data_IF_518194863455
#
_entry.id   IF_518194863455
#
_cell.length_a   1.000
_cell.length_b   1.000
_cell.length_c   1.000
_cell.angle_alpha   90.00
_cell.angle_beta   90.00
_cell.angle_gamma   90.00
#
_symmetry.space_group_name_H-M   'P 1'
#
loop_
_entity.id
_entity.type
_entity.pdbx_description
1 polymer ?
#
# COMPACT_ATOMS: atom_id res chain seq x y z
N UNK A 1 -20.85 24.17 -9.00
CA UNK A 1 -20.85 22.99 -8.32
C UNK A 1 -19.24 23.02 -8.72
N UNK A 2 -18.59 22.54 -7.06
CA UNK A 2 -17.26 22.29 -7.51
C UNK A 2 -16.80 20.60 -7.95
N UNK A 3 -16.01 20.51 -8.94
CA UNK A 3 -15.70 19.63 -9.89
C UNK A 3 -15.12 18.38 -8.58
N UNK A 4 -16.43 17.26 -8.93
CA UNK A 4 -16.00 16.10 -8.59
C UNK A 4 -14.61 15.95 -8.32
N UNK A 5 -14.07 15.80 -7.01
CA UNK A 5 -12.72 15.26 -6.36
C UNK A 5 -12.60 13.89 -6.59
N UNK A 6 -11.78 13.44 -7.20
CA UNK A 6 -12.36 12.14 -7.24
C UNK A 6 -10.66 11.15 -6.16
N UNK A 7 -9.29 11.37 -7.11
CA UNK A 7 -8.07 10.62 -6.82
C UNK A 7 -7.47 11.44 -5.99
N UNK A 8 -7.83 11.66 -4.61
CA UNK A 8 -7.12 12.41 -3.73
C UNK A 8 -5.70 12.11 -3.35
N UNK A 9 -4.49 12.90 -3.27
CA UNK A 9 -3.31 11.95 -2.41
C UNK A 9 -2.78 13.31 -1.59
N UNK A 10 -2.94 12.97 -0.38
CA UNK A 10 -2.73 13.55 0.66
C UNK A 10 -1.70 14.82 1.45
N UNK A 11 -1.06 15.08 1.35
CA UNK A 11 0.07 15.73 2.50
C UNK A 11 0.50 16.47 3.81
N UNK A 12 1.25 16.47 4.52
CA UNK A 12 0.83 17.13 5.64
C UNK A 12 1.88 18.53 5.85
N UNK A 13 2.75 18.93 4.55
CA UNK A 13 3.46 19.38 4.38
C UNK A 13 3.20 20.55 3.21
N UNK A 14 3.24 22.12 3.11
CA UNK A 14 2.76 22.87 1.41
C UNK A 14 4.03 22.29 0.60
N UNK A 15 5.35 22.04 1.34
CA UNK A 15 6.64 21.28 0.80
C UNK A 15 6.58 20.58 -0.06
N UNK A 16 6.01 19.74 0.25
CA UNK A 16 5.13 18.20 -0.46
C UNK A 16 4.78 18.25 -1.34
N UNK A 17 3.77 19.41 -0.91
CA UNK A 17 2.75 19.44 -2.56
C UNK A 17 3.21 20.01 -3.21
N UNK A 18 4.43 21.09 -2.95
CA UNK A 18 5.35 21.88 -4.18
C UNK A 18 6.14 20.94 -4.79
N UNK A 19 6.77 19.61 -3.77
CA UNK A 19 7.73 18.63 -4.69
C UNK A 19 6.57 18.14 -5.66
N UNK A 20 5.53 17.24 -5.26
CA UNK A 20 4.90 17.11 -5.95
C UNK A 20 4.23 17.42 -7.04
N UNK A 21 3.74 19.06 -7.43
CA UNK A 21 3.48 19.26 -8.37
C UNK A 21 4.96 19.69 -9.36
N UNK A 22 5.97 20.11 -8.79
CA UNK A 22 7.71 19.97 -9.28
C UNK A 22 7.83 19.02 -9.92
N UNK A 23 7.95 17.98 -9.24
CA UNK A 23 8.69 16.44 -8.99
C UNK A 23 8.33 15.48 -9.39
N UNK A 24 6.48 15.28 -9.53
CA UNK A 24 5.96 14.39 -9.47
C UNK A 24 5.68 13.58 -7.41
N UNK A 25 4.82 12.35 -7.62
CA UNK A 25 4.63 12.02 -6.65
C UNK A 25 5.48 10.79 -6.40
N UNK A 26 6.09 10.90 -4.95
CA UNK A 26 7.01 9.95 -4.31
C UNK A 26 6.32 8.73 -3.88
N UNK A 27 7.02 7.59 -4.28
CA UNK A 27 6.64 6.31 -3.78
C UNK A 27 7.54 6.41 -2.38
N UNK A 28 6.12 6.40 -0.75
CA UNK A 28 6.83 5.86 0.24
C UNK A 28 6.54 4.85 1.05
N UNK A 29 6.93 4.49 1.95
CA UNK A 29 7.19 2.81 2.61
C UNK A 29 5.90 2.79 3.66
N UNK A 30 4.87 1.69 2.91
CA UNK A 30 3.46 1.67 3.85
C UNK A 30 4.00 0.27 4.15
N UNK A 31 3.13 0.06 5.66
CA UNK A 31 3.30 -1.25 6.05
C UNK A 31 2.29 -2.31 5.80
N UNK A 32 2.41 -3.24 4.74
CA UNK A 32 1.37 -4.13 4.75
C UNK A 32 1.21 -5.14 5.45
N UNK A 33 0.23 -5.42 6.15
CA UNK A 33 0.37 -6.61 7.34
C UNK A 33 -1.03 -7.33 6.41
N UNK A 34 -0.95 -8.60 6.60
CA UNK A 34 -2.01 -9.81 6.72
C UNK A 34 -2.07 -10.95 7.62
N UNK A 35 -2.97 -10.42 8.84
CA UNK A 35 -3.10 -11.21 9.82
C UNK A 35 -4.61 -11.65 9.89
N UNK A 36 -5.07 -13.00 9.35
CA UNK A 36 -6.03 -13.57 9.38
C UNK A 36 -6.87 -14.28 10.56
N UNK A 37 -6.79 -13.67 11.55
CA UNK A 37 -7.03 -14.44 13.05
C UNK A 37 -6.68 -13.03 14.16
N UNK A 38 -8.02 -12.83 14.64
CA UNK A 38 -7.80 -12.07 16.03
C UNK A 38 -7.26 -13.16 17.27
N UNK A 39 -7.57 -14.40 17.32
CA UNK A 39 -7.30 -15.35 18.50
C UNK A 39 -6.33 -16.43 18.30
N UNK A 40 -5.73 -16.89 19.37
CA UNK A 40 -4.93 -17.69 19.36
C UNK A 40 -5.41 -19.38 18.96
N UNK A 41 -6.96 -19.46 19.32
CA UNK A 41 -7.61 -20.36 18.48
C UNK A 41 -8.02 -20.95 17.49
N UNK A 42 -8.52 -19.41 17.08
CA UNK A 42 -8.53 -19.61 15.61
C UNK A 42 -7.02 -19.56 14.56
N UNK A 43 -6.47 -19.08 15.35
CA UNK A 43 -5.02 -19.45 14.56
C UNK A 43 -4.13 -20.61 14.63
N UNK A 44 -4.77 -21.19 15.68
CA UNK A 44 -4.39 -22.88 15.83
C UNK A 44 -5.47 -23.58 14.79
N UNK A 45 -6.50 -23.08 14.69
CA UNK A 45 -7.64 -23.62 13.71
C UNK A 45 -7.07 -23.73 12.20
N UNK A 46 -6.66 -22.80 11.69
CA UNK A 46 -6.33 -22.06 10.66
C UNK A 46 -5.32 -22.35 10.18
N UNK A 47 -4.32 -22.83 11.46
CA UNK A 47 -2.58 -23.41 10.76
C UNK A 47 -2.77 -24.51 11.01
N UNK A 48 -3.58 -25.55 11.38
CA UNK A 48 -3.36 -27.01 11.50
C UNK A 48 -3.26 -27.66 10.33
N UNK A 49 -4.38 -27.05 9.12
CA UNK A 49 -3.99 -27.80 7.92
C UNK A 49 -2.48 -27.50 7.50
N UNK A 50 -1.74 -26.51 7.30
CA UNK A 50 -0.56 -25.87 6.43
C UNK A 50 0.18 -26.51 7.32
N UNK A 51 0.22 -26.86 8.49
CA UNK A 51 1.35 -27.53 9.73
C UNK A 51 1.53 -28.85 8.97
N UNK A 52 0.46 -29.28 8.77
CA UNK A 52 0.96 -30.46 8.04
C UNK A 52 1.52 -30.68 7.16
N UNK A 53 0.68 -29.65 5.88
CA UNK A 53 2.13 -29.56 5.01
C UNK A 53 3.65 -29.48 4.80
N UNK A 54 3.71 -28.28 5.94
CA UNK A 54 5.02 -27.63 6.19
C UNK A 54 5.62 -28.71 6.82
N UNK A 55 4.89 -29.81 7.52
CA UNK A 55 5.93 -30.92 7.96
C UNK A 55 6.22 -32.38 7.14
N UNK A 56 4.97 -32.36 6.38
CA UNK A 56 5.57 -33.04 4.98
C UNK A 56 6.96 -32.49 4.14
N UNK A 57 6.79 -31.50 3.86
CA UNK A 57 7.91 -30.46 3.22
C UNK A 57 9.29 -30.83 4.00
N UNK A 58 9.54 -30.39 5.19
CA UNK A 58 10.06 -30.43 6.02
C UNK A 58 11.03 -32.10 6.31
N UNK A 59 10.01 -32.88 6.13
CA UNK A 59 10.65 -34.73 6.37
C UNK A 59 11.63 -34.66 4.90
N UNK A 60 10.54 -34.17 3.47
CA UNK A 60 11.17 -34.18 2.04
C UNK A 60 12.78 -33.72 2.01
N UNK A 61 12.82 -32.96 2.89
CA UNK A 61 14.47 -31.89 3.21
C UNK A 61 15.13 -32.39 3.93
N UNK A 62 15.07 -33.60 5.02
CA UNK A 62 15.46 -34.24 5.62
C UNK A 62 15.81 -33.74 6.46
N UNK A 63 14.81 -32.92 7.17
CA UNK A 63 14.75 -31.55 8.49
C UNK A 63 13.73 -31.84 8.57
N UNK A 64 13.16 -33.18 9.64
CA UNK A 64 12.07 -33.45 9.74
C UNK A 64 11.56 -32.53 10.87
N UNK A 65 9.95 -31.93 11.62
CA UNK A 65 9.62 -31.36 12.50
C UNK A 65 10.34 -31.23 13.90
N UNK A 66 10.50 -32.32 14.38
CA UNK A 66 10.97 -32.79 15.23
C UNK A 66 12.77 -32.54 15.83
N UNK A 67 13.47 -32.36 14.70
CA UNK A 67 14.86 -32.21 14.84
C UNK A 67 15.45 -31.00 14.94
N UNK A 68 14.03 -30.13 14.78
CA UNK A 68 14.42 -28.45 14.97
C UNK A 68 14.04 -28.15 16.03
N UNK A 69 15.43 -26.98 15.81
CA UNK A 69 14.95 -26.66 17.21
C UNK A 69 13.81 -25.58 17.24
N UNK A 70 13.47 -25.00 18.65
CA UNK A 70 12.29 -24.55 18.79
C UNK A 70 12.07 -23.07 18.42
N UNK A 71 12.99 -22.30 18.51
CA UNK A 71 13.23 -20.93 17.91
C UNK A 71 13.24 -21.71 16.58
N UNK A 72 13.56 -22.15 16.19
CA UNK A 72 13.48 -22.93 13.99
C UNK A 72 12.11 -22.54 14.17
N UNK A 73 11.56 -23.94 14.99
CA UNK A 73 10.47 -23.85 15.01
C UNK A 73 9.08 -22.61 14.76
N UNK A 74 9.39 -21.82 15.71
CA UNK A 74 8.93 -20.78 16.21
C UNK A 74 8.80 -19.68 14.80
N UNK A 75 10.34 -19.64 14.39
CA UNK A 75 10.42 -18.89 12.83
C UNK A 75 9.76 -19.26 11.84
N UNK A 76 9.41 -20.56 11.46
CA UNK A 76 8.84 -21.07 10.57
C UNK A 76 7.43 -20.78 10.40
N UNK A 77 6.38 -21.16 11.95
CA UNK A 77 5.56 -20.59 12.43
C UNK A 77 4.88 -19.03 12.36
N UNK A 78 6.01 -18.33 12.08
CA UNK A 78 5.65 -16.77 12.75
C UNK A 78 5.42 -16.74 10.95
N UNK A 79 6.46 -16.83 9.68
CA UNK A 79 6.43 -16.59 8.78
C UNK A 79 5.90 -17.13 7.99
N UNK A 80 5.01 -18.72 8.17
CA UNK A 80 3.00 -18.75 7.71
C UNK A 80 2.42 -18.17 8.46
N UNK A 81 2.02 -17.81 9.41
CA UNK A 81 0.99 -17.31 10.20
C UNK A 81 0.78 -15.20 10.59
N UNK A 82 1.96 -14.53 9.90
CA UNK A 82 2.02 -13.05 9.62
C UNK A 82 2.49 -12.53 8.42
N UNK A 83 2.70 -12.37 7.75
CA UNK A 83 3.25 -12.09 6.59
C UNK A 83 3.13 -10.41 6.89
N UNK A 84 4.32 -9.75 6.98
CA UNK A 84 4.86 -8.05 7.32
C UNK A 84 5.27 -7.65 5.94
N UNK A 85 5.60 -6.80 5.55
CA UNK A 85 6.61 -5.88 4.68
C UNK A 85 6.43 -4.32 4.69
N UNK A 86 7.53 -3.65 4.57
CA UNK A 86 6.85 -2.37 3.50
C UNK A 86 7.18 -2.19 2.50
N UNK A 87 5.84 -1.71 1.41
CA UNK A 87 5.80 -1.79 0.31
C UNK A 87 5.96 -0.54 0.00
N UNK A 88 6.54 0.12 -0.94
CA UNK A 88 7.04 1.37 -1.54
C UNK A 88 5.30 1.56 -2.30
N UNK A 89 4.70 2.91 -1.95
CA UNK A 89 3.12 3.06 -2.71
C UNK A 89 3.11 4.43 -2.85
N UNK A 90 1.93 4.57 -3.29
CA UNK A 90 1.54 5.95 -3.59
C UNK A 90 0.10 5.86 -2.91
N UNK A 91 -0.78 6.43 -1.90
CA UNK A 91 -2.06 6.27 -2.06
C UNK A 91 -3.07 7.17 -2.11
N UNK A 92 -3.99 6.44 -2.79
CA UNK A 92 -5.07 7.83 -3.42
C UNK A 92 -6.44 7.46 -2.26
N UNK A 93 -7.27 8.57 -1.90
CA UNK A 93 -8.84 8.39 -1.33
C UNK A 93 -9.33 8.69 -2.84
N UNK A 94 -10.56 7.90 -2.96
CA UNK A 94 -11.62 7.98 -3.65
C UNK A 94 -12.66 9.23 -2.99
N UNK A 95 -12.83 9.86 -2.76
CA UNK A 95 -13.90 11.30 -2.52
C UNK A 95 -14.88 10.82 -3.20
N UNK A 96 -15.80 10.32 -2.37
CA UNK A 96 -17.59 10.39 -3.40
C UNK A 96 -17.65 11.71 -3.13
N UNK A 97 -18.85 12.23 -4.57
CA UNK A 97 -19.34 13.73 -4.40
C UNK A 97 -20.10 14.05 -3.28
N UNK A 98 -19.85 15.05 -2.71
CA UNK A 98 -20.45 15.59 -1.85
C UNK A 98 -19.97 15.13 0.19
N UNK A 99 -19.09 14.57 -0.68
CA UNK A 99 -18.41 14.10 0.98
C UNK A 99 -17.30 15.24 1.60
N UNK A 100 -17.83 15.74 2.92
CA UNK A 100 -16.58 16.96 3.53
C UNK A 100 -15.40 15.92 3.50
N UNK A 101 -14.08 16.97 3.43
CA UNK A 101 -12.95 16.52 3.96
C UNK A 101 -12.35 16.79 5.17
N UNK A 102 -13.13 16.99 6.04
CA UNK A 102 -12.52 17.52 7.54
C UNK A 102 -11.94 16.30 8.17
N UNK A 103 -12.45 14.96 7.95
CA UNK A 103 -11.75 13.79 8.21
C UNK A 103 -10.24 14.08 7.71
N UNK A 104 -10.24 13.81 6.29
CA UNK A 104 -8.85 13.40 5.38
C UNK A 104 -7.80 14.35 6.00
N UNK A 105 -8.02 15.29 6.11
CA UNK A 105 -7.13 16.56 6.86
C UNK A 105 -6.83 16.31 8.05
N UNK A 106 -7.41 15.90 8.60
CA UNK A 106 -7.08 15.05 10.18
C UNK A 106 -5.82 14.16 10.25
N UNK A 107 -6.48 13.19 9.15
CA UNK A 107 -6.10 11.72 9.73
C UNK A 107 -4.94 11.71 8.22
N UNK A 108 -4.79 12.14 6.80
CA UNK A 108 -3.81 11.72 6.36
C UNK A 108 -3.02 13.68 5.68
N UNK A 109 -3.49 14.81 5.84
CA UNK A 109 -3.00 15.63 5.87
C UNK A 109 -3.70 17.08 5.11
N UNK A 110 -3.33 18.30 5.52
CA UNK A 110 -4.20 19.60 4.81
C UNK A 110 -3.97 20.05 3.93
N UNK A 111 -3.09 19.55 2.77
CA UNK A 111 -2.51 19.55 1.72
C UNK A 111 -2.84 18.28 0.46
N UNK A 112 -3.14 18.72 -0.71
CA UNK A 112 -3.23 17.31 -1.83
C UNK A 112 -2.99 17.82 -2.79
N UNK A 113 -3.20 16.36 -4.07
CA UNK A 113 -3.58 16.49 -5.38
C UNK A 113 -4.25 15.74 -5.58
N UNK A 114 -5.27 15.94 -6.26
CA UNK A 114 -6.47 15.39 -7.07
C UNK A 114 -6.07 15.05 -8.64
N UNK A 115 -6.05 13.86 -9.10
CA UNK A 115 -5.28 13.58 -9.93
C UNK A 115 -6.63 12.72 -11.07
N UNK A 116 -6.30 12.71 -12.10
CA UNK A 116 -7.38 12.71 -13.37
C UNK A 116 -6.91 10.70 -12.97
N UNK A 117 -8.65 10.24 -13.45
CA UNK A 117 -8.76 8.90 -13.64
C UNK A 117 -7.61 8.17 -14.58
N UNK A 118 -7.82 8.69 -15.67
CA UNK A 118 -6.59 8.33 -16.96
C UNK A 118 -4.89 8.13 -16.41
N UNK A 119 -4.77 9.17 -15.51
CA UNK A 119 -3.28 8.97 -14.69
C UNK A 119 -3.10 8.23 -13.71
N UNK A 120 -4.29 8.01 -12.86
CA UNK A 120 -4.29 6.95 -12.35
C UNK A 120 -3.91 5.46 -12.85
N UNK A 121 -5.05 5.19 -13.29
CA UNK A 121 -5.01 4.22 -13.94
C UNK A 121 -3.72 3.96 -15.19
N UNK A 122 -3.30 4.52 -15.89
CA UNK A 122 -1.98 4.52 -16.59
C UNK A 122 -0.99 4.36 -15.84
N UNK A 123 -0.57 4.56 -14.63
CA UNK A 123 0.06 4.19 -13.82
C UNK A 123 -0.02 3.24 -12.90
N UNK A 124 -1.03 1.84 -13.54
CA UNK A 124 -1.25 0.89 -12.49
C UNK A 124 -1.53 0.91 -11.09
N UNK A 125 -2.33 1.97 -10.84
CA UNK A 125 -3.23 2.69 -9.68
C UNK A 125 -4.64 1.66 -9.85
N UNK A 126 -4.93 1.01 -8.51
CA UNK A 126 -5.84 -0.18 -8.46
C UNK A 126 -6.55 -0.23 -7.20
N UNK A 127 -7.68 0.01 -7.00
CA UNK A 127 -8.68 -0.60 -5.85
C UNK A 127 -8.23 -1.53 -4.83
N UNK A 128 -8.24 -0.98 -3.47
CA UNK A 128 -7.85 -1.45 -2.27
C UNK A 128 -8.75 -2.58 -2.20
N UNK A 129 -8.83 -3.65 -1.95
CA UNK A 129 -9.60 -4.61 -1.44
C UNK A 129 -9.64 -4.99 0.18
N UNK A 130 -10.36 -4.72 0.82
CA UNK A 130 -10.77 -4.72 2.14
C UNK A 130 -11.23 -6.39 2.62
N UNK A 131 -10.55 -6.94 3.45
CA UNK A 131 -10.85 -8.23 3.79
C UNK A 131 -10.80 -8.03 5.45
N UNK A 132 -12.38 -8.43 6.23
CA UNK A 132 -12.50 -8.72 7.45
C UNK A 132 -11.41 -9.93 7.71
N UNK A 133 -10.82 -9.91 9.12
CA UNK A 133 -10.33 -10.32 9.89
C UNK A 133 -10.03 -12.01 9.35
N UNK A 134 -11.78 -12.14 10.20
CA UNK A 134 -12.45 -13.80 10.11
C UNK A 134 -13.14 -13.88 9.21
N UNK A 135 -13.20 -12.98 7.79
CA UNK A 135 -13.93 -13.49 7.19
C UNK A 135 -13.48 -14.71 6.19
N UNK A 136 -14.39 -15.67 5.78
CA UNK A 136 -14.14 -16.54 4.80
C UNK A 136 -13.27 -16.25 3.35
N UNK A 137 -13.17 -14.92 3.07
CA UNK A 137 -12.35 -14.64 2.23
C UNK A 137 -10.85 -14.67 2.79
N UNK A 138 -10.93 -13.69 3.61
CA UNK A 138 -9.71 -14.08 4.27
C UNK A 138 -9.13 -15.37 4.74
N UNK A 139 -9.79 -16.52 5.27
CA UNK A 139 -9.15 -17.57 5.55
C UNK A 139 -9.10 -18.19 4.61
N UNK A 140 -9.33 -18.01 3.40
CA UNK A 140 -9.56 -18.88 2.13
C UNK A 140 -7.54 -18.19 1.29
N UNK A 141 -7.51 -16.64 1.78
CA UNK A 141 -6.11 -16.31 1.44
C UNK A 141 -5.04 -16.54 2.09
N UNK A 142 -5.35 -16.33 3.43
CA UNK A 142 -4.33 -16.96 4.27
C UNK A 142 -4.24 -18.38 4.10
N UNK A 143 -4.98 -19.17 4.16
CA UNK A 143 -4.47 -21.00 3.27
C UNK A 143 -3.80 -21.02 2.29
N UNK A 144 -4.24 -20.17 1.30
CA UNK A 144 -3.41 -19.98 -0.55
C UNK A 144 -1.86 -19.38 0.02
N UNK A 145 -2.00 -18.27 0.53
CA UNK A 145 -0.19 -17.88 1.09
C UNK A 145 0.33 -18.93 1.66
N UNK A 146 -0.17 -19.23 2.55
CA UNK A 146 0.12 -20.54 4.07
C UNK A 146 0.87 -21.47 3.22
N UNK A 147 0.23 -22.25 2.44
CA UNK A 147 0.18 -23.10 1.80
C UNK A 147 1.79 -22.92 0.80
N UNK A 148 1.39 -21.85 -0.36
CA UNK A 148 2.65 -21.41 -0.81
C UNK A 148 3.62 -21.13 -0.07
N UNK A 149 3.52 -20.66 0.91
CA UNK A 149 5.35 -20.29 1.68
C UNK A 149 5.80 -21.49 2.23
N UNK A 150 4.97 -22.43 2.92
CA UNK A 150 5.23 -23.94 3.37
C UNK A 150 6.14 -24.64 2.22
N UNK A 151 5.41 -25.10 0.86
CA UNK A 151 5.48 -25.66 0.27
C UNK A 151 6.91 -24.82 -0.57
N UNK A 152 7.14 -23.70 -0.47
CA UNK A 152 8.40 -23.16 -0.99
C UNK A 152 9.84 -23.10 0.02
N UNK A 153 9.28 -24.05 1.14
CA UNK A 153 10.53 -24.09 1.84
C UNK A 153 11.88 -24.43 1.35
N UNK A 154 13.14 -24.71 1.48
CA UNK A 154 14.28 -24.64 1.10
C UNK A 154 15.22 -25.15 2.37
N UNK A 155 16.68 -25.95 2.09
CA UNK A 155 17.49 -25.67 2.93
C UNK A 155 18.54 -24.33 2.79
N UNK A 156 18.79 -23.80 3.31
CA UNK A 156 19.83 -22.76 3.17
C UNK A 156 21.44 -23.14 3.07
N UNK A 157 22.18 -21.99 3.21
CA UNK A 157 23.46 -22.21 2.73
C UNK A 157 24.11 -23.55 4.43
N UNK A 158 23.74 -22.82 5.52
CA UNK A 158 23.99 -23.88 6.70
C UNK A 158 23.34 -24.90 7.18
N UNK A 159 22.13 -25.54 5.91
CA UNK A 159 21.75 -26.61 5.97
C UNK A 159 20.39 -26.55 7.27
N UNK A 160 19.86 -24.90 7.00
CA UNK A 160 18.32 -24.80 7.95
C UNK A 160 17.53 -24.39 6.91
N UNK A 161 16.01 -25.05 7.33
CA UNK A 161 15.20 -24.80 6.53
C UNK A 161 14.70 -23.47 6.65
N UNK A 162 14.72 -22.08 5.54
CA UNK A 162 14.14 -21.14 5.24
C UNK A 162 13.28 -21.14 4.40
N UNK A 163 12.30 -19.78 4.01
CA UNK A 163 11.33 -19.72 3.11
C UNK A 163 12.58 -19.13 1.62
N UNK A 164 11.77 -19.74 0.69
CA UNK A 164 12.12 -19.37 -0.58
C UNK A 164 12.06 -17.87 -0.95
N UNK A 165 13.18 -17.35 -1.13
CA UNK A 165 13.21 -15.74 -1.29
C UNK A 165 12.31 -15.01 -2.22
N UNK A 166 12.15 -16.97 -3.34
CA UNK A 166 11.36 -16.35 -4.63
C UNK A 166 9.69 -15.93 -4.05
N UNK A 167 9.34 -16.31 -3.09
CA UNK A 167 7.80 -16.78 -2.25
C UNK A 167 7.52 -15.34 -1.62
N UNK A 168 8.37 -14.34 -1.59
CA UNK A 168 7.62 -13.15 -0.59
C UNK A 168 7.25 -12.15 -2.02
N UNK A 169 8.21 -11.67 -2.88
CA UNK A 169 7.53 -10.60 -4.11
C UNK A 169 6.10 -11.12 -4.36
N UNK A 170 5.49 -12.20 -4.94
CA UNK A 170 3.89 -12.32 -5.58
C UNK A 170 3.09 -12.18 -4.29
N UNK A 171 3.19 -12.78 -2.63
CA UNK A 171 2.77 -12.19 -1.86
C UNK A 171 2.62 -10.80 -1.40
N UNK A 172 3.63 -9.77 -1.65
CA UNK A 172 3.69 -8.32 -0.98
C UNK A 172 3.19 -7.95 -2.24
N UNK A 173 3.19 -7.95 -3.65
CA UNK A 173 2.44 -7.88 -4.98
C UNK A 173 0.75 -8.08 -4.48
N UNK A 174 0.15 -9.20 -4.09
CA UNK A 174 -0.75 -9.03 -3.29
C UNK A 174 -1.52 -8.27 -2.16
N UNK A 175 -0.58 -8.29 -1.41
CA UNK A 175 -0.95 -7.41 -0.31
C UNK A 175 -0.74 -6.16 -0.26
N UNK A 176 -0.15 -5.91 -1.28
CA UNK A 176 0.00 -4.50 -1.70
C UNK A 176 -1.59 -3.44 -2.35
N UNK A 177 -2.50 -4.30 -2.82
CA UNK A 177 -3.50 -4.29 -3.15
C UNK A 177 -4.65 -4.50 -1.98
N UNK A 178 -4.37 -4.70 -0.58
CA UNK A 178 -4.87 -5.15 0.30
C UNK A 178 -5.33 -4.59 1.47
N UNK A 179 -6.43 -4.55 2.33
CA UNK A 179 -6.41 -3.98 3.70
C UNK A 179 -7.04 -4.97 4.45
N UNK A 180 -7.10 -4.28 6.04
CA UNK A 180 -8.16 -5.04 6.88
C UNK A 180 -9.45 -3.93 6.47
N UNK A 181 -10.72 -4.63 6.76
CA UNK A 181 -11.55 -3.89 6.80
C UNK A 181 -11.96 -3.24 8.02
N UNK A 182 -11.28 -3.19 9.30
CA UNK A 182 -11.21 -2.33 10.06
C UNK A 182 -10.28 -1.10 10.06
N UNK A 183 -9.82 -1.26 8.86
CA UNK A 183 -9.33 0.26 8.36
C UNK A 183 -9.98 0.59 6.94
N UNK A 184 -10.79 0.38 6.41
CA UNK A 184 -12.01 1.14 6.10
C UNK A 184 -12.28 2.44 6.85
N UNK A 185 -12.05 3.19 6.59
CA UNK A 185 -12.31 4.86 6.76
C UNK A 185 -12.62 5.26 5.28
N UNK A 186 -12.14 4.87 3.91
CA UNK A 186 -12.58 5.42 2.77
C UNK A 186 -11.66 4.87 1.52
N UNK A 187 -12.38 5.09 0.25
CA UNK A 187 -12.38 4.21 -0.99
C UNK A 187 -10.96 4.47 -1.30
N UNK A 188 -9.93 3.62 -0.96
CA UNK A 188 -8.42 3.48 -1.42
C UNK A 188 -8.37 3.50 -2.69
N UNK A 189 -7.51 3.81 -3.18
CA UNK A 189 -6.45 3.19 -4.08
C UNK A 189 -4.77 3.33 -3.69
N UNK A 190 -3.79 2.64 -4.57
CA UNK A 190 -2.85 2.13 -4.23
C UNK A 190 -2.14 2.13 -5.90
N UNK A 191 -0.88 2.75 -6.02
CA UNK A 191 0.04 2.84 -7.22
C UNK A 191 1.24 1.87 -6.74
N UNK A 192 1.11 0.19 -5.88
CA UNK A 192 2.18 -0.31 -5.45
C UNK A 192 3.68 -0.15 -6.47
N UNK A 193 4.56 0.61 -5.74
CA UNK A 193 6.01 0.63 -6.44
C UNK A 193 6.88 -0.94 -6.25
N UNK A 194 7.99 -0.88 -6.65
CA UNK A 194 9.07 -2.23 -6.47
C UNK A 194 9.47 -2.29 -5.36
N UNK A 195 9.55 -3.38 -4.28
CA UNK A 195 9.51 -3.93 -3.21
C UNK A 195 10.87 -3.91 -2.82
N UNK A 196 11.65 -3.76 -3.94
CA UNK A 196 12.83 -4.25 -4.22
C UNK A 196 13.72 -5.44 -3.08
N UNK A 197 12.64 -6.78 -3.37
CA UNK A 197 13.64 -8.07 -2.68
C UNK A 197 14.35 -8.60 -3.99
N UNK A 198 15.00 -9.07 -4.05
CA UNK A 198 16.00 -10.17 -4.34
C UNK A 198 16.70 -9.09 -6.03
N UNK A 199 17.86 -7.96 -5.12
CA UNK A 199 18.52 -7.23 -5.73
C UNK A 199 17.73 -6.00 -7.18
N UNK A 200 16.68 -5.93 -6.95
CA UNK A 200 15.73 -4.98 -7.11
C UNK A 200 15.85 -4.01 -6.60
N UNK A 201 16.20 -2.66 -7.50
CA UNK A 201 16.17 -1.36 -6.30
C UNK A 201 14.61 -0.79 -6.04
N UNK A 202 14.95 -1.06 -4.86
CA UNK A 202 13.14 -0.49 -4.07
C UNK A 202 12.72 0.55 -4.22
N UNK A 203 11.68 1.08 -4.64
CA UNK A 203 11.07 1.94 -5.38
C UNK A 203 10.90 3.38 -4.74
N UNK A 204 11.40 3.17 -2.78
CA UNK A 204 11.05 4.15 -1.83
C UNK A 204 12.29 5.08 -2.49
N UNK A 205 11.57 6.31 -2.13
CA UNK A 205 12.48 7.73 -3.07
C UNK A 205 11.74 8.14 -4.29
N UNK A 206 12.15 7.19 -5.18
CA UNK A 206 11.55 7.37 -6.71
C UNK A 206 9.98 7.71 -6.48
N UNK A 207 10.31 9.27 -7.53
CA UNK A 207 8.99 10.20 -7.85
C UNK A 207 8.47 9.51 -9.34
N UNK A 208 7.26 9.45 -9.00
CA UNK A 208 6.05 9.07 -10.50
C UNK A 208 6.06 10.63 -11.27
N UNK A 209 6.15 10.64 -11.95
CA UNK A 209 6.06 12.57 -13.13
C UNK A 209 4.56 12.60 -12.77
N UNK A 210 4.41 13.49 -12.54
CA UNK A 210 2.55 14.35 -12.36
C UNK A 210 2.35 15.58 -13.53
N UNK A 211 2.01 15.26 -14.57
CA UNK A 211 2.04 16.10 -15.43
C UNK A 211 0.96 17.03 -14.82
N UNK A 212 1.04 18.72 -15.54
CA UNK A 212 0.04 19.62 -14.92
C UNK A 212 -1.65 19.08 -15.32
N UNK A 213 -1.22 18.73 -16.90
CA UNK A 213 -2.53 17.82 -17.40
C UNK A 213 -3.31 17.13 -16.56
N UNK A 214 -2.46 16.14 -15.93
CA UNK A 214 -3.07 15.16 -14.93
C UNK A 214 -3.96 15.84 -13.57
N UNK A 215 -3.85 16.68 -13.26
CA UNK A 215 -4.38 17.29 -11.98
C UNK A 215 -5.31 17.96 -12.36
N UNK A 216 -6.32 17.71 -11.61
CA UNK A 216 -7.42 18.24 -11.67
C UNK A 216 -7.93 19.09 -10.68
N UNK A 217 -7.35 19.19 -9.19
CA UNK A 217 -7.38 20.32 -8.28
C UNK A 217 -6.10 19.73 -7.66
N UNK A 218 -5.91 20.96 -6.71
CA UNK A 218 -5.38 21.21 -5.18
C UNK A 218 -5.81 21.82 -4.48
N UNK A 219 -5.21 21.02 -3.21
CA UNK A 219 -6.29 21.56 -1.99
C UNK A 219 -4.69 21.86 -1.07
N UNK A 220 -4.88 23.36 -0.61
CA UNK A 220 -4.11 23.99 0.24
C UNK A 220 -5.04 24.14 1.44
N UNK A 221 -4.21 24.84 2.33
CA UNK A 221 -4.58 24.80 3.85
C UNK A 221 -4.90 26.06 4.20
N UNK A 222 -3.84 27.21 3.55
CA UNK A 222 -4.47 28.65 4.13
C UNK A 222 -4.94 29.38 2.89
N UNK A 223 -5.90 30.29 3.11
CA UNK A 223 -6.35 31.22 1.55
C UNK A 223 -5.25 32.00 1.06
N UNK A 224 -4.23 32.48 1.74
CA UNK A 224 -3.21 33.03 1.56
C UNK A 224 -1.91 32.06 0.14
N UNK A 225 -2.11 30.76 0.40
CA UNK A 225 -1.39 29.98 -0.28
C UNK A 225 -2.34 29.21 -1.63
N UNK A 226 -3.38 29.71 -1.69
CA UNK A 226 -3.87 30.10 -3.36
C UNK A 226 -2.97 30.60 -4.15
N UNK A 227 -2.83 32.04 -3.91
CA UNK A 227 -2.16 32.59 -4.69
C UNK A 227 -0.81 32.65 -4.93
N UNK A 228 0.09 32.01 -4.43
CA UNK A 228 1.23 31.12 -4.21
C UNK A 228 1.46 29.96 -5.19
N UNK A 229 0.52 29.06 -4.77
CA UNK A 229 0.56 27.39 -5.62
C UNK A 229 -0.05 27.87 -6.71
N UNK A 230 -0.93 28.74 -7.30
CA UNK A 230 -1.02 28.94 -8.67
C UNK A 230 0.20 29.57 -9.52
N UNK A 231 0.85 30.12 -8.83
CA UNK A 231 1.56 31.03 -9.34
C UNK A 231 2.82 29.90 -9.54
N UNK A 232 3.10 28.84 -8.77
CA UNK A 232 4.08 27.37 -8.63
C UNK A 232 3.44 27.05 -10.30
N UNK A 233 2.43 26.81 -10.14
CA UNK A 233 1.73 26.35 -11.60
C UNK A 233 2.29 26.95 -12.82
N UNK A 234 1.94 28.42 -12.29
CA UNK A 234 2.49 28.84 -14.19
C UNK A 234 3.63 28.73 -14.57
N UNK A 235 4.55 28.90 -13.44
CA UNK A 235 5.95 28.31 -14.09
C UNK A 235 6.84 27.40 -13.97
N UNK A 236 5.81 26.12 -14.16
CA UNK A 236 6.17 24.80 -14.27
C UNK A 236 5.54 24.24 -15.88
N UNK A 237 6.84 23.18 -16.19
CA UNK A 237 6.92 22.54 -17.57
C UNK A 237 5.39 22.59 -18.31
N UNK A 238 4.60 23.07 -19.40
CA UNK A 238 3.88 22.47 -20.07
C UNK A 238 2.56 23.76 -19.60
N UNK A 239 2.41 24.15 -18.39
CA UNK A 239 1.33 25.40 -18.12
C UNK A 239 0.73 26.25 -19.38
N UNK A 240 1.86 26.62 -20.20
CA UNK A 240 0.97 27.43 -21.28
C UNK A 240 0.35 26.96 -21.92
N UNK A 241 0.62 25.77 -22.33
CA UNK A 241 -0.18 24.39 -23.02
C UNK A 241 -1.30 24.06 -22.76
N UNK A 242 -2.06 23.93 -21.59
CA UNK A 242 -3.00 24.05 -20.81
C UNK A 242 -3.62 24.77 -21.01
N UNK A 243 -5.31 24.71 -21.37
CA UNK A 243 -6.11 25.54 -21.36
C UNK A 243 -6.99 26.10 -20.50
N UNK A 244 -6.55 25.48 -19.09
CA UNK A 244 -6.92 25.95 -17.69
C UNK A 244 -5.85 25.16 -17.13
N UNK A 245 -5.20 26.09 -16.24
CA UNK A 245 -4.81 25.55 -14.95
C UNK A 245 -5.77 24.60 -13.97
N UNK A 246 -4.79 23.54 -13.54
CA UNK A 246 -5.78 23.23 -12.51
C UNK A 246 -6.25 23.73 -11.32
N UNK A 247 -7.29 23.74 -10.55
CA UNK A 247 -8.00 24.27 -9.56
C UNK A 247 -7.50 24.39 -8.22
N UNK A 248 -7.09 25.52 -7.55
CA UNK A 248 -6.19 25.56 -6.22
C UNK A 248 -7.62 25.87 -5.64
N UNK A 249 -7.91 25.33 -4.19
CA UNK A 249 -8.63 24.88 -3.53
C UNK A 249 -8.63 25.47 -1.84
N UNK A 250 -8.98 26.45 -1.47
CA UNK A 250 -8.63 26.55 0.13
C UNK A 250 -9.68 25.55 0.83
N UNK A 251 -8.99 24.47 2.16
CA UNK A 251 -10.13 23.93 2.61
C UNK A 251 -9.75 24.45 4.13
N UNK A 252 -10.65 25.17 4.30
CA UNK A 252 -10.42 25.19 6.34
C UNK A 252 -10.53 24.13 7.08
N UNK A 253 -9.22 23.87 7.79
CA UNK A 253 -9.97 23.00 8.79
C UNK A 253 -11.23 23.20 9.98
N UNK A 254 -12.44 22.68 9.21
CA UNK A 254 -13.15 22.93 10.18
C UNK A 254 -13.18 22.50 11.55
N UNK A 255 -13.48 23.21 12.44
CA UNK A 255 -13.16 23.16 14.00
C UNK A 255 -14.85 23.05 14.67
#
# INVERSE_FOLDING_TARGET
MLPTLRFLHSMRELEFLRLALSEGLMFTDHEAAYVPASSTAEWEELSAGVTVLLKQRLAALGKPWQSLSEGRRETLMSGIGSMRGKIPMICFTEIPEGRQLWFQQFTFGRYGVVVSRSWLERNGGDRVLYVGENSELSRRLYRVIATFMASTVLLGQDGEPVFSHHSFPPILDLLACMEQRSNLAELEWRIPGHHGFHSGQRATGRRLPLPLGDVEAVLVKEASEVAEVERLMRTLPGSNSLPSLPLVIHQPAVL
#
